data_IF_197343649678
#
_entry.id   IF_197343649678
#
_cell.length_a   1.000
_cell.length_b   1.000
_cell.length_c   1.000
_cell.angle_alpha   90.00
_cell.angle_beta   90.00
_cell.angle_gamma   90.00
#
_symmetry.space_group_name_H-M   'P 1'
#
loop_
_entity.id
_entity.type
_entity.pdbx_description
1 polymer ?
#
# COMPACT_ATOMS: atom_id res chain seq x y z
N UNK A 1 2.73 18.84 -30.66
CA UNK A 1 2.94 18.58 -29.72
C UNK A 1 3.26 16.91 -29.25
N UNK A 2 3.82 16.15 -29.75
CA UNK A 2 3.91 14.78 -29.74
C UNK A 2 4.64 13.85 -28.92
N UNK A 3 5.08 14.70 -27.64
CA UNK A 3 6.01 14.15 -26.77
C UNK A 3 5.87 13.98 -25.41
N UNK A 4 3.95 14.08 -24.89
CA UNK A 4 3.95 13.79 -23.74
C UNK A 4 3.53 12.16 -23.10
N UNK A 5 2.72 11.56 -24.29
CA UNK A 5 2.69 10.10 -24.36
C UNK A 5 3.75 9.04 -23.83
N UNK A 6 5.11 9.51 -24.44
CA UNK A 6 6.24 8.57 -24.29
C UNK A 6 6.45 8.78 -22.89
N UNK A 7 6.55 9.41 -22.47
CA UNK A 7 6.98 9.53 -20.93
C UNK A 7 6.18 8.77 -19.76
N UNK A 8 5.04 8.41 -20.00
CA UNK A 8 4.42 7.30 -18.83
C UNK A 8 4.81 6.38 -19.08
N UNK A 9 4.62 5.35 -17.76
CA UNK A 9 5.71 4.58 -17.36
C UNK A 9 4.85 2.72 -17.86
N UNK A 10 5.54 2.17 -18.10
CA UNK A 10 4.98 1.14 -18.99
C UNK A 10 3.87 0.59 -18.21
N UNK A 11 3.04 -0.31 -18.47
CA UNK A 11 1.96 -1.05 -17.30
C UNK A 11 2.64 -2.15 -16.89
N UNK A 12 3.73 -3.01 -17.34
CA UNK A 12 4.20 -4.31 -16.81
C UNK A 12 5.57 -3.78 -16.08
N UNK A 13 6.35 -2.17 -15.58
CA UNK A 13 6.91 -1.89 -14.82
C UNK A 13 5.96 -1.68 -13.95
N UNK A 14 4.93 -0.75 -13.95
CA UNK A 14 4.01 -0.44 -12.62
C UNK A 14 3.25 -1.56 -11.91
N UNK A 15 2.66 -2.86 -12.70
CA UNK A 15 2.83 -3.88 -12.40
C UNK A 15 4.06 -4.66 -11.54
N UNK A 16 4.34 -4.65 -12.28
CA UNK A 16 6.00 -5.10 -11.19
C UNK A 16 6.48 -4.38 -10.09
N UNK A 17 5.87 -2.69 -9.81
CA UNK A 17 6.13 -1.94 -9.11
C UNK A 17 5.37 -2.55 -7.50
N UNK A 18 4.65 -2.43 -8.05
CA UNK A 18 2.93 -2.68 -7.44
C UNK A 18 3.02 -4.18 -6.38
N UNK A 19 3.27 -5.43 -7.28
CA UNK A 19 3.78 -6.82 -6.85
C UNK A 19 4.99 -6.93 -5.76
N UNK A 20 6.04 -5.53 -5.91
CA UNK A 20 7.15 -5.90 -5.35
C UNK A 20 6.74 -5.00 -3.96
N UNK A 21 6.02 -4.19 -3.78
CA UNK A 21 5.52 -3.47 -2.43
C UNK A 21 4.68 -4.05 -1.68
N UNK A 22 3.90 -5.21 -2.60
CA UNK A 22 2.66 -5.79 -2.16
C UNK A 22 3.61 -6.89 -1.54
N UNK A 23 4.41 -7.76 -1.61
CA UNK A 23 5.49 -8.88 -0.97
C UNK A 23 6.17 -8.02 -0.12
N UNK A 24 6.69 -6.81 -0.09
CA UNK A 24 7.14 -6.54 1.05
C UNK A 24 6.36 -5.63 2.04
N UNK A 25 4.99 -5.15 1.93
CA UNK A 25 4.51 -4.70 2.85
C UNK A 25 4.00 -6.32 3.39
N UNK A 26 3.95 -7.76 2.81
CA UNK A 26 3.11 -8.27 3.27
C UNK A 26 3.84 -9.36 4.44
N UNK A 27 5.56 -8.86 3.75
CA UNK A 27 6.47 -9.85 4.70
C UNK A 27 6.29 -9.19 6.01
N UNK A 28 6.18 -7.69 5.59
CA UNK A 28 6.43 -7.19 7.05
C UNK A 28 5.21 -7.14 7.88
N UNK A 29 4.32 -6.77 7.42
CA UNK A 29 2.77 -6.98 8.26
C UNK A 29 2.91 -8.29 9.33
N UNK A 30 3.39 -9.60 8.82
CA UNK A 30 3.90 -10.75 9.32
C UNK A 30 4.58 -10.47 10.41
N UNK A 31 5.62 -10.13 10.38
CA UNK A 31 6.46 -9.96 11.52
C UNK A 31 5.82 -9.36 12.43
N UNK A 32 5.00 -7.71 12.18
CA UNK A 32 4.84 -6.42 13.35
C UNK A 32 3.43 -7.20 14.13
N UNK A 33 2.52 -7.70 12.66
CA UNK A 33 0.99 -8.40 13.32
C UNK A 33 0.11 -7.26 14.06
N UNK A 34 0.11 -6.27 13.19
CA UNK A 34 -1.13 -5.39 13.97
C UNK A 34 -2.47 -5.72 14.16
N UNK A 35 -3.62 -5.75 14.80
CA UNK A 35 -4.42 -5.79 15.28
C UNK A 35 -5.64 -5.39 14.52
N UNK A 36 -6.24 -6.15 13.12
CA UNK A 36 -6.97 -5.69 12.28
C UNK A 36 -8.42 -5.75 13.25
N UNK A 37 -9.45 -4.76 13.44
CA UNK A 37 -10.70 -4.97 14.23
C UNK A 37 -11.15 -5.26 13.41
N UNK A 38 -12.15 -6.51 13.44
CA UNK A 38 -13.24 -6.32 12.99
C UNK A 38 -12.52 -7.88 12.13
N UNK A 39 -11.83 -8.17 12.33
CA UNK A 39 -10.88 -9.09 10.90
C UNK A 39 -10.35 -10.34 11.73
N UNK A 40 -10.06 -11.92 11.42
CA UNK A 40 -9.65 -12.77 12.29
C UNK A 40 -8.07 -12.82 11.40
N UNK A 41 -7.57 -13.36 11.84
CA UNK A 41 -5.46 -13.18 11.39
C UNK A 41 -5.84 -14.19 9.99
N UNK A 42 -6.60 -15.40 10.19
CA UNK A 42 -6.77 -16.02 9.12
C UNK A 42 -7.43 -14.98 7.46
N UNK A 43 -8.29 -14.43 8.08
CA UNK A 43 -8.70 -13.36 6.63
C UNK A 43 -7.36 -12.62 6.60
N UNK A 44 -7.16 -11.90 7.80
CA UNK A 44 -5.98 -11.13 7.23
C UNK A 44 -4.35 -11.87 6.19
N UNK A 45 -4.08 -13.00 6.79
CA UNK A 45 -3.50 -13.94 6.27
C UNK A 45 -3.61 -14.60 4.73
N UNK A 46 -4.86 -14.70 4.56
CA UNK A 46 -5.14 -14.78 3.03
C UNK A 46 -4.76 -13.84 2.39
N UNK A 47 -5.04 -12.40 2.93
CA UNK A 47 -4.84 -11.40 2.16
C UNK A 47 -3.78 -11.03 1.24
N UNK A 48 -2.66 -11.19 2.80
CA UNK A 48 -1.20 -11.08 2.97
C UNK A 48 -0.61 -12.26 1.89
N UNK A 49 -1.24 -13.55 1.67
CA UNK A 49 -0.88 -14.96 0.70
C UNK A 49 -0.99 -14.57 -0.55
N UNK A 50 -2.50 -13.86 -1.14
CA UNK A 50 -2.45 -12.84 -2.63
C UNK A 50 -1.28 -11.58 -2.88
N UNK A 51 -0.90 -11.35 -1.75
CA UNK A 51 0.44 -10.43 -1.99
C UNK A 51 1.26 -10.67 -2.12
N UNK A 52 1.82 -12.11 -1.64
CA UNK A 52 3.04 -12.63 -1.73
C UNK A 52 2.75 -13.51 -2.79
N UNK A 53 2.14 -13.86 -3.42
CA UNK A 53 1.83 -14.48 -4.88
C UNK A 53 1.72 -13.29 -5.96
N UNK A 54 1.68 -11.95 -5.62
CA UNK A 54 1.76 -10.89 -6.61
C UNK A 54 -0.15 -10.70 -7.12
N UNK A 55 -0.80 -10.90 -6.52
CA UNK A 55 -2.40 -11.04 -6.45
C UNK A 55 -2.56 -9.76 -6.00
N UNK A 56 -2.83 -8.31 -6.42
CA UNK A 56 -2.76 -6.98 -6.03
C UNK A 56 -3.99 -6.26 -6.26
N UNK A 57 -4.64 -6.90 -7.10
CA UNK A 57 -6.02 -6.82 -7.68
C UNK A 57 -7.19 -7.84 -7.12
N UNK A 58 -7.25 -8.47 -6.35
CA UNK A 58 -8.15 -9.38 -6.05
C UNK A 58 -9.57 -8.92 -5.41
N UNK A 59 -10.47 -8.54 -5.76
CA UNK A 59 -12.06 -7.65 -5.63
C UNK A 59 -12.03 -8.29 -4.34
N UNK A 60 -11.85 -9.42 -3.47
CA UNK A 60 -12.06 -9.73 -2.42
C UNK A 60 -11.50 -8.63 -1.45
N UNK A 61 -10.44 -7.67 -1.74
CA UNK A 61 -9.83 -7.09 -0.74
C UNK A 61 -9.45 -5.66 -0.66
N UNK A 62 -10.23 -5.23 -1.83
CA UNK A 62 -10.83 -3.57 -1.95
C UNK A 62 -11.74 -2.96 -0.27
N UNK A 63 -12.37 -3.73 0.34
CA UNK A 63 -12.55 -3.35 1.53
C UNK A 63 -12.11 -3.52 2.85
N UNK A 64 -10.91 -4.32 2.34
CA UNK A 64 -9.77 -5.17 3.33
C UNK A 64 -9.31 -3.26 3.34
N UNK A 65 -8.13 -3.03 2.76
CA UNK A 65 -7.28 -1.94 2.45
C UNK A 65 -7.71 -0.73 3.75
N UNK A 66 -9.04 -0.49 3.86
CA UNK A 66 -9.18 1.17 4.46
C UNK A 66 -9.38 0.39 5.98
N UNK A 67 -9.60 -1.06 6.10
CA UNK A 67 -9.28 -2.12 7.43
C UNK A 67 -7.34 -2.25 7.65
N UNK A 68 -7.06 -2.15 7.26
CA UNK A 68 -5.35 -2.14 7.57
C UNK A 68 -5.13 -1.21 7.58
N UNK A 69 -5.42 0.33 6.74
CA UNK A 69 -4.66 1.49 7.25
C UNK A 69 -5.66 1.77 8.82
N UNK A 70 -6.36 1.44 8.99
CA UNK A 70 -7.10 1.84 10.34
C UNK A 70 -6.43 1.01 11.62
N UNK A 71 -6.00 -0.19 11.04
CA UNK A 71 -5.08 -0.87 11.97
C UNK A 71 -4.01 0.11 12.07
N UNK A 72 -3.57 0.42 11.11
CA UNK A 72 -1.55 1.12 11.31
C UNK A 72 -2.19 2.03 12.20
N UNK A 73 -2.92 3.01 11.79
CA UNK A 73 -3.06 4.30 12.76
C UNK A 73 -3.29 4.31 14.14
N UNK A 74 -4.45 3.09 14.37
CA UNK A 74 -4.55 2.88 15.71
C UNK A 74 -3.45 2.25 16.23
N UNK A 75 -2.59 1.59 15.62
CA UNK A 75 -1.47 0.76 16.42
C UNK A 75 -0.09 1.78 16.50
N UNK A 76 0.23 2.90 15.77
CA UNK A 76 1.16 4.07 16.15
C UNK A 76 -0.13 4.62 17.16
N UNK A 77 -1.15 5.11 17.16
CA UNK A 77 -1.42 6.70 17.96
C UNK A 77 -1.56 5.62 18.95
N UNK A 78 -1.39 3.88 19.44
CA UNK A 78 -1.34 3.43 20.76
C UNK A 78 0.04 3.56 21.51
N UNK A 79 1.03 3.37 20.54
CA UNK A 79 2.46 3.81 20.91
C UNK A 79 2.88 5.27 21.07
N UNK A 80 2.26 6.34 20.41
CA UNK A 80 2.37 7.92 20.51
C UNK A 80 1.24 8.36 20.45
N UNK A 81 0.25 9.14 20.74
CA UNK A 81 -0.91 9.22 20.16
C UNK A 81 -1.29 11.01 19.55
N UNK A 82 -1.50 10.66 18.54
CA UNK A 82 -1.85 11.50 17.44
C UNK A 82 -0.58 11.54 16.54
N UNK A 83 0.35 10.45 16.54
CA UNK A 83 1.00 9.75 15.84
C UNK A 83 1.20 9.12 14.52
N UNK A 84 -0.21 8.18 14.57
CA UNK A 84 -0.83 7.79 13.37
C UNK A 84 -1.27 8.48 11.98
N UNK A 85 -1.91 9.30 12.52
CA UNK A 85 -2.43 10.08 12.12
C UNK A 85 -1.80 11.06 11.37
N UNK A 86 -0.29 11.17 11.59
CA UNK A 86 0.52 12.05 11.26
C UNK A 86 1.09 11.37 10.21
N UNK A 87 1.85 9.75 10.53
CA UNK A 87 2.23 9.06 9.21
C UNK A 87 1.76 8.85 8.48
N UNK A 88 -0.06 8.69 8.60
CA UNK A 88 -0.96 8.79 7.13
C UNK A 88 -0.25 10.10 6.39
N UNK A 89 -0.25 10.80 6.63
CA UNK A 89 -0.81 12.03 5.44
C UNK A 89 0.82 12.48 5.31
N UNK A 90 2.20 12.28 6.13
CA UNK A 90 2.89 12.57 6.09
C UNK A 90 3.84 12.14 5.58
N UNK A 91 5.01 11.90 4.46
CA UNK A 91 6.37 10.92 4.74
C UNK A 91 6.80 11.18 5.99
N UNK A 92 7.21 10.08 6.70
CA UNK A 92 7.83 9.98 8.14
C UNK A 92 9.07 8.94 7.85
N UNK A 93 9.74 9.05 6.74
CA UNK A 93 10.98 7.96 6.69
C UNK A 93 11.93 8.50 7.17
N UNK A 94 12.19 10.03 7.26
CA UNK A 94 12.91 10.69 7.70
C UNK A 94 13.25 11.16 9.24
N UNK A 95 11.87 10.40 10.05
CA UNK A 95 11.58 11.02 11.74
C UNK A 95 12.46 10.54 12.05
N UNK A 96 13.32 11.19 13.16
CA UNK A 96 14.23 10.34 14.48
C UNK A 96 13.53 10.36 15.43
N UNK A 97 13.28 8.76 15.67
CA UNK A 97 12.69 8.12 16.20
C UNK A 97 13.86 7.14 16.99
N UNK A 98 13.80 7.28 18.42
CA UNK A 98 14.61 7.05 19.19
C UNK A 98 14.13 5.53 19.91
N UNK A 99 12.41 5.17 19.38
CA UNK A 99 12.14 3.75 20.29
C UNK A 99 11.79 3.09 18.75
N UNK A 100 12.69 1.63 18.82
CA UNK A 100 12.47 1.26 17.88
C UNK A 100 10.95 0.14 17.78
N UNK A 101 10.60 -0.18 18.70
CA UNK A 101 8.66 -0.71 17.96
C UNK A 101 8.24 0.31 17.32
N UNK A 102 8.55 2.22 17.76
CA UNK A 102 7.70 3.19 16.97
C UNK A 102 8.30 3.02 15.64
N UNK A 103 9.57 2.73 15.61
CA UNK A 103 10.14 2.84 14.43
C UNK A 103 9.47 1.62 13.19
N UNK A 104 9.74 0.03 13.87
CA UNK A 104 9.01 -0.83 13.06
C UNK A 104 7.36 -0.75 12.45
N UNK A 105 6.69 -0.06 13.60
CA UNK A 105 5.61 0.31 13.02
C UNK A 105 5.06 1.56 11.96
N UNK A 106 6.41 2.56 12.12
CA UNK A 106 6.16 3.57 11.18
C UNK A 106 6.80 2.70 10.20
N UNK A 107 7.61 2.48 10.10
CA UNK A 107 8.18 1.56 8.76
C UNK A 107 7.33 0.79 7.90
N UNK A 108 6.12 0.14 8.88
CA UNK A 108 4.95 -0.76 8.07
C UNK A 108 4.11 0.66 7.57
N UNK A 109 3.95 1.40 8.11
CA UNK A 109 2.64 2.54 7.38
C UNK A 109 3.82 3.27 6.40
N UNK A 110 4.96 3.10 6.29
CA UNK A 110 5.50 3.78 4.97
C UNK A 110 5.40 2.63 3.77
N UNK A 111 5.55 1.51 4.02
CA UNK A 111 5.41 0.27 3.04
C UNK A 111 3.88 0.34 2.72
N UNK A 112 2.89 0.62 3.35
CA UNK A 112 1.35 0.68 3.40
C UNK A 112 1.43 1.10 2.18
N UNK A 113 2.02 2.83 2.21
CA UNK A 113 0.97 3.91 1.78
C UNK A 113 2.61 3.96 0.11
N UNK A 114 3.35 3.22 0.61
CA UNK A 114 4.67 2.77 -1.20
C UNK A 114 3.18 1.70 -2.07
N UNK A 115 2.68 0.86 -1.05
CA UNK A 115 1.85 -0.22 -1.82
C UNK A 115 0.76 0.40 -2.87
N UNK A 116 0.19 1.32 -1.76
CA UNK A 116 -1.35 2.01 -1.94
C UNK A 116 -1.23 2.72 -3.55
N UNK A 117 0.32 3.59 -3.13
CA UNK A 117 0.61 4.23 -4.26
C UNK A 117 0.69 3.66 -5.69
N UNK A 118 1.68 2.41 -5.47
CA UNK A 118 2.04 1.79 -6.55
C UNK A 118 0.59 1.24 -7.28
N UNK A 119 -0.39 0.88 -6.31
CA UNK A 119 -1.39 0.28 -7.20
C UNK A 119 -2.69 1.25 -7.61
N UNK A 120 -2.43 2.35 -7.06
CA UNK A 120 -3.26 3.35 -7.71
C UNK A 120 -2.61 3.76 -8.91
N UNK A 121 -1.40 3.79 -9.47
CA UNK A 121 -1.07 4.58 -10.16
C UNK A 121 -0.89 3.34 -11.54
N UNK A 122 -1.21 1.92 -10.84
CA UNK A 122 -1.02 1.00 -12.15
C UNK A 122 -3.02 0.75 -12.61
N UNK A 123 -3.63 1.65 -11.77
CA UNK A 123 -4.93 1.63 -12.00
C UNK A 123 -5.76 3.05 -12.84
N UNK A 124 -4.84 3.72 -12.31
CA UNK A 124 -4.62 4.93 -13.32
C UNK A 124 -4.21 5.01 -14.74
N UNK A 125 -3.01 3.98 -14.78
CA UNK A 125 -2.21 3.83 -16.21
C UNK A 125 -3.47 3.26 -17.08
N UNK A 126 -3.64 2.09 -16.35
CA UNK A 126 -4.87 1.10 -17.27
C UNK A 126 -6.01 2.06 -17.73
N UNK A 127 -6.43 2.84 -16.95
CA UNK A 127 -8.04 3.60 -16.85
C UNK A 127 -7.40 4.62 -18.18
N UNK A 128 -6.04 5.64 -17.98
CA UNK A 128 -5.99 6.28 -19.30
C UNK A 128 -5.60 5.46 -20.14
N UNK A 129 -5.12 4.69 -20.32
CA UNK A 129 -5.06 3.14 -21.71
C UNK A 129 -5.93 3.34 -22.36
N UNK A 130 -7.28 2.72 -21.44
CA UNK A 130 -9.00 2.59 -22.19
C UNK A 130 -8.97 3.43 -22.55
N UNK A 131 -9.05 4.86 -21.80
CA UNK A 131 -9.75 6.36 -22.43
C UNK A 131 -8.79 6.80 -23.42
N UNK A 132 -8.01 6.71 -23.69
CA UNK A 132 -7.38 6.83 -25.06
C UNK A 132 -7.78 6.42 -26.50
N UNK A 133 -7.87 4.82 -26.34
CA UNK A 133 -8.28 3.95 -27.06
C UNK A 133 -9.26 4.28 -27.50
N UNK A 134 -10.65 4.90 -26.56
CA UNK A 134 -11.73 5.66 -27.54
C UNK A 134 -11.61 6.95 -28.27
N UNK A 135 -10.52 7.31 -28.04
CA UNK A 135 -10.38 9.10 -29.30
C UNK A 135 -8.97 8.21 -30.25
N UNK A 136 -9.04 7.45 -30.08
CA UNK A 136 -8.10 7.40 -31.43
C UNK A 136 -9.08 6.31 -32.59
N UNK A 137 -10.23 6.54 -32.79
CA UNK A 137 -10.77 6.19 -34.22
C UNK A 137 -11.85 6.99 -33.79
#
# INVERSE_FOLDING_TARGET
MKHQLDDLPDLEVLALQAIRTGRVLANEWRQILPVVDGMTHAKVSETLNRLDEGDVFSIHDEHIWAKLEKALVKDLNAHRAGYGSYALESDTSFDDLWDQGLEEKRWLMELWKSFISARQALIDRRRAAQLASLFAG
#
